data_IF_227367228032
#
_entry.id   IF_227367228032
#
_cell.length_a   1.000
_cell.length_b   1.000
_cell.length_c   1.000
_cell.angle_alpha   90.00
_cell.angle_beta   90.00
_cell.angle_gamma   90.00
#
_symmetry.space_group_name_H-M   'P 1'
#
loop_
_entity.id
_entity.type
_entity.pdbx_description
1 polymer ?
#
# COMPACT_ATOMS: atom_id res chain seq x y z
N UNK A 1 7.05 24.94 -2.27
CA UNK A 1 5.59 24.17 -2.82
C UNK A 1 6.06 24.32 -4.07
N UNK A 2 6.77 23.36 -5.15
CA UNK A 2 6.98 22.89 -6.35
C UNK A 2 6.65 21.35 -6.27
N UNK A 3 5.60 20.70 -5.92
CA UNK A 3 5.09 19.83 -5.87
C UNK A 3 5.44 19.49 -7.29
N UNK A 4 6.28 18.72 -7.94
CA UNK A 4 6.91 18.12 -9.01
C UNK A 4 5.52 17.61 -9.90
N UNK A 5 5.42 17.57 -10.95
CA UNK A 5 4.63 17.60 -12.30
C UNK A 5 4.68 16.49 -12.59
N UNK A 6 5.29 15.22 -11.89
CA UNK A 6 5.13 14.07 -12.33
C UNK A 6 3.71 14.06 -11.70
N UNK A 7 2.56 13.00 -13.49
CA UNK A 7 1.69 13.26 -13.12
C UNK A 7 1.28 12.15 -12.13
N UNK A 8 -0.07 12.31 -11.77
CA UNK A 8 -0.23 10.77 -10.50
C UNK A 8 0.14 9.73 -10.64
N UNK A 9 0.80 9.32 -9.86
CA UNK A 9 1.38 7.59 -10.02
C UNK A 9 0.54 6.61 -10.14
N UNK A 10 -1.05 6.90 -9.80
CA UNK A 10 -2.02 6.23 -9.80
C UNK A 10 -2.85 6.13 -11.70
N UNK A 11 -1.74 7.09 -12.37
CA UNK A 11 -2.93 7.19 -13.34
C UNK A 11 -3.01 6.91 -14.63
N UNK A 12 -0.99 6.45 -14.94
CA UNK A 12 -0.39 6.00 -15.87
C UNK A 12 0.14 4.52 -16.17
N UNK A 13 -1.13 3.61 -15.77
CA UNK A 13 -0.85 2.27 -15.93
C UNK A 13 0.35 1.92 -17.49
N UNK A 14 1.30 0.59 -16.82
CA UNK A 14 2.14 0.23 -17.79
C UNK A 14 1.77 -0.04 -18.93
N UNK A 15 2.69 0.11 -20.09
CA UNK A 15 2.20 -0.36 -21.41
C UNK A 15 1.91 -2.15 -21.22
N UNK A 16 2.76 -2.56 -20.79
CA UNK A 16 1.69 -3.92 -20.29
C UNK A 16 0.65 -4.40 -19.55
N UNK A 17 0.46 -3.69 -18.92
CA UNK A 17 -0.84 -3.44 -18.23
C UNK A 17 -1.94 -2.49 -18.99
N UNK A 18 -1.67 -2.16 -20.03
CA UNK A 18 -2.65 -1.20 -20.88
C UNK A 18 -2.76 -2.37 -22.10
N UNK A 19 -1.97 -3.24 -22.57
CA UNK A 19 -2.04 -4.00 -23.54
C UNK A 19 -3.04 -5.36 -22.70
N UNK A 20 -2.48 -5.85 -21.56
CA UNK A 20 -3.52 -6.92 -20.62
C UNK A 20 -4.81 -6.83 -20.48
N UNK A 21 -5.13 -5.67 -20.13
CA UNK A 21 -5.97 -5.47 -19.12
C UNK A 21 -7.50 -5.84 -20.18
N UNK A 22 -7.30 -5.05 -21.88
CA UNK A 22 -8.43 -5.40 -22.39
C UNK A 22 -8.64 -7.09 -22.76
N UNK A 23 -7.41 -7.83 -23.04
CA UNK A 23 -7.19 -9.10 -23.18
C UNK A 23 -7.65 -10.06 -22.15
N UNK A 24 -7.31 -9.94 -20.79
CA UNK A 24 -8.00 -9.75 -19.68
C UNK A 24 -9.33 -10.48 -19.59
N UNK A 25 -9.94 -8.86 -20.00
CA UNK A 25 -11.69 -8.87 -19.88
C UNK A 25 -12.23 -10.10 -20.66
N UNK A 26 -11.82 -9.86 -21.86
CA UNK A 26 -12.48 -10.85 -22.84
C UNK A 26 -12.06 -12.29 -22.95
N UNK A 27 -11.00 -12.75 -21.78
CA UNK A 27 -10.69 -14.17 -21.60
C UNK A 27 -11.80 -14.32 -20.37
N UNK A 28 -12.13 -13.31 -19.42
CA UNK A 28 -12.82 -13.54 -18.19
C UNK A 28 -14.43 -13.64 -18.95
N UNK A 29 -15.30 -13.18 -19.89
CA UNK A 29 -16.61 -13.10 -20.62
C UNK A 29 -16.57 -13.99 -21.20
N UNK A 30 -15.51 -15.04 -21.68
CA UNK A 30 -15.53 -16.47 -22.43
C UNK A 30 -15.35 -18.02 -21.65
N UNK A 31 -13.83 -17.45 -20.86
CA UNK A 31 -13.76 -18.97 -20.09
C UNK A 31 -14.63 -19.38 -19.00
N UNK A 32 -14.53 -20.28 -18.77
CA UNK A 32 -15.00 -20.68 -16.98
C UNK A 32 -13.97 -20.20 -16.05
N UNK A 33 -14.60 -20.18 -15.00
CA UNK A 33 -13.52 -19.22 -13.76
C UNK A 33 -12.39 -20.28 -13.62
N UNK A 34 -12.22 -21.55 -13.75
CA UNK A 34 -11.51 -22.29 -13.40
C UNK A 34 -10.31 -22.12 -14.21
N UNK A 35 -10.86 -22.27 -15.57
CA UNK A 35 -9.56 -22.13 -16.89
C UNK A 35 -9.37 -20.59 -16.81
N UNK A 36 -9.88 -19.77 -16.58
CA UNK A 36 -9.36 -18.18 -16.42
C UNK A 36 -8.31 -18.19 -15.35
N UNK A 37 -8.45 -18.93 -13.98
CA UNK A 37 -7.72 -19.21 -13.30
C UNK A 37 -6.39 -19.32 -13.08
N UNK A 38 -6.78 -20.64 -14.34
CA UNK A 38 -5.09 -21.41 -14.43
C UNK A 38 -4.32 -20.82 -16.40
N UNK A 39 -5.10 -19.19 -16.29
CA UNK A 39 -4.28 -18.98 -16.91
C UNK A 39 -3.72 -17.63 -16.79
N UNK A 40 -4.28 -17.33 -15.52
CA UNK A 40 -4.22 -16.00 -14.74
C UNK A 40 -3.45 -15.95 -14.20
N UNK A 41 -3.48 -16.90 -12.81
CA UNK A 41 -2.45 -16.81 -11.92
C UNK A 41 -0.66 -17.22 -12.37
N UNK A 42 -0.57 -17.93 -13.21
CA UNK A 42 0.76 -17.98 -13.56
C UNK A 42 1.15 -17.27 -14.51
N UNK A 43 0.54 -16.28 -15.28
CA UNK A 43 0.57 -14.83 -15.89
C UNK A 43 1.05 -13.49 -14.59
N UNK A 44 -0.06 -13.77 -13.96
CA UNK A 44 0.18 -12.96 -12.73
C UNK A 44 1.36 -12.94 -12.06
N UNK A 45 1.54 -13.83 -11.62
CA UNK A 45 2.94 -14.16 -10.85
C UNK A 45 3.85 -14.11 -11.42
N UNK A 46 3.61 -14.28 -13.15
CA UNK A 46 5.24 -13.81 -13.68
C UNK A 46 5.46 -12.32 -13.96
N UNK A 47 4.31 -12.08 -14.17
CA UNK A 47 4.60 -10.21 -14.25
C UNK A 47 4.58 -9.80 -13.01
N UNK A 48 3.93 -10.01 -12.08
CA UNK A 48 5.13 -9.85 -10.62
C UNK A 48 6.70 -10.04 -9.97
N UNK A 49 6.66 -11.08 -10.54
CA UNK A 49 8.56 -11.25 -10.47
C UNK A 49 8.66 -10.68 -11.68
N UNK A 50 8.48 -9.85 -12.92
CA UNK A 50 8.73 -8.88 -13.76
C UNK A 50 9.42 -7.76 -12.93
N UNK A 51 7.99 -7.27 -11.95
CA UNK A 51 8.22 -6.02 -11.79
C UNK A 51 9.65 -5.85 -10.45
N UNK A 52 9.28 -6.84 -9.60
CA UNK A 52 10.32 -6.90 -8.60
C UNK A 52 11.70 -6.97 -9.36
N UNK A 53 11.58 -7.99 -10.42
CA UNK A 53 13.46 -7.97 -11.21
C UNK A 53 13.56 -6.62 -11.93
N UNK A 54 12.39 -6.06 -12.29
CA UNK A 54 12.80 -4.02 -12.87
C UNK A 54 13.26 -3.68 -11.65
N UNK A 55 12.89 -3.73 -10.41
CA UNK A 55 12.97 -2.70 -9.59
C UNK A 55 14.29 -2.64 -8.56
N UNK A 56 14.63 -4.46 -8.41
CA UNK A 56 15.85 -4.79 -8.33
C UNK A 56 16.94 -3.97 -9.01
N UNK A 57 17.02 -4.12 -10.47
CA UNK A 57 18.09 -3.49 -11.31
C UNK A 57 18.19 -1.87 -11.16
N UNK A 58 16.91 -1.26 -10.57
CA UNK A 58 16.73 -0.18 -10.46
C UNK A 58 18.01 0.35 -8.86
N UNK A 59 17.53 -0.48 -8.25
CA UNK A 59 17.65 0.17 -6.40
C UNK A 59 19.62 -0.44 -6.50
N UNK A 60 20.03 -1.27 -8.06
CA UNK A 60 21.40 -2.26 -8.17
C UNK A 60 21.97 -0.47 -9.07
N UNK A 61 21.83 0.09 -9.80
CA UNK A 61 21.87 0.59 -10.21
C UNK A 61 22.07 2.41 -9.57
N UNK A 62 21.92 2.64 -8.43
CA UNK A 62 21.31 3.64 -7.43
C UNK A 62 22.47 3.06 -6.39
N UNK A 63 22.63 2.23 -5.79
CA UNK A 63 23.93 1.78 -5.25
C UNK A 63 25.14 2.04 -6.18
N UNK A 64 25.53 2.04 -7.23
CA UNK A 64 26.68 2.31 -8.13
C UNK A 64 26.20 3.34 -8.02
N UNK A 65 25.89 4.26 -8.27
CA UNK A 65 25.37 5.83 -8.61
C UNK A 65 26.28 6.70 -7.34
N UNK A 66 26.26 5.54 -6.22
CA UNK A 66 26.66 6.59 -4.86
C UNK A 66 25.46 7.53 -4.06
N UNK A 67 24.37 7.51 -4.76
CA UNK A 67 23.61 8.26 -4.06
C UNK A 67 22.96 7.00 -2.48
N UNK A 68 23.46 7.22 -1.70
CA UNK A 68 22.99 6.57 -0.43
C UNK A 68 21.66 6.42 -0.21
N UNK A 69 21.16 7.84 0.01
CA UNK A 69 19.34 8.31 0.09
C UNK A 69 18.19 7.53 -0.91
N UNK A 70 18.31 7.51 -2.16
CA UNK A 70 17.97 7.02 -3.22
C UNK A 70 18.56 5.38 -2.72
N UNK A 71 19.57 5.14 -2.82
CA UNK A 71 19.51 3.18 -2.40
C UNK A 71 18.85 2.88 -1.60
N UNK A 72 18.87 3.77 -0.53
CA UNK A 72 18.31 3.25 1.07
C UNK A 72 16.75 3.26 0.80
N UNK A 73 16.07 4.53 -0.07
CA UNK A 73 14.46 4.47 -0.46
C UNK A 73 14.09 3.48 -0.96
N UNK A 74 14.98 3.12 -2.23
CA UNK A 74 14.46 1.79 -2.84
C UNK A 74 15.14 0.37 -2.33
N UNK A 75 15.56 0.38 -1.50
CA UNK A 75 15.78 -1.05 -0.51
C UNK A 75 14.43 -1.15 0.68
N UNK A 76 13.91 0.04 1.24
CA UNK A 76 13.14 0.17 2.08
C UNK A 76 11.79 -0.16 0.91
N UNK A 77 11.53 0.23 0.06
CA UNK A 77 10.16 -0.27 -1.04
C UNK A 77 10.23 -1.44 -1.80
N UNK A 78 11.64 -1.94 -2.22
CA UNK A 78 12.01 -3.32 -2.50
C UNK A 78 11.44 -4.53 -1.66
N UNK A 79 11.87 -4.01 -0.03
CA UNK A 79 11.75 -5.33 0.98
C UNK A 79 10.10 -5.46 1.30
N UNK A 80 9.24 -4.11 0.89
CA UNK A 80 8.01 -4.01 1.37
C UNK A 80 6.87 -4.65 0.08
N UNK A 81 7.68 -4.27 -1.20
CA UNK A 81 6.95 -4.36 -2.14
C UNK A 81 5.96 -5.65 -2.39
N UNK A 82 6.12 -6.94 -2.26
CA UNK A 82 5.66 -8.44 -2.01
C UNK A 82 4.20 -8.28 -0.89
N UNK A 83 4.47 -7.06 -0.33
CA UNK A 83 3.02 -7.11 0.55
C UNK A 83 2.25 -5.52 0.75
N UNK A 84 2.07 -5.10 -0.51
CA UNK A 84 1.23 -4.29 -1.46
C UNK A 84 0.44 -4.44 -2.11
N UNK A 85 -0.67 -4.25 -2.05
CA UNK A 85 -1.64 -3.76 -3.39
C UNK A 85 -1.17 -2.54 -4.53
N UNK A 86 -0.59 -1.33 -3.46
CA UNK A 86 -0.40 -0.29 -4.58
C UNK A 86 1.29 -0.69 -5.55
N UNK A 87 1.21 0.35 -6.48
CA UNK A 87 2.42 0.27 -7.45
C UNK A 87 4.11 0.76 -6.83
N UNK A 88 4.75 0.64 -7.47
CA UNK A 88 6.15 0.83 -6.49
C UNK A 88 6.57 2.07 -6.97
N UNK A 89 5.95 3.19 -7.85
CA UNK A 89 5.38 4.42 -7.85
C UNK A 89 4.51 4.85 -6.48
N UNK A 90 4.05 4.07 -6.39
CA UNK A 90 3.16 4.70 -4.63
C UNK A 90 3.75 4.12 -3.29
N UNK A 91 4.63 3.28 -3.64
CA UNK A 91 5.30 2.87 -2.38
C UNK A 91 6.43 4.43 -2.66
N UNK A 92 6.77 4.71 -3.48
CA UNK A 92 8.09 5.51 -3.42
C UNK A 92 7.46 6.85 -2.91
N UNK A 93 6.17 7.61 -3.62
CA UNK A 93 5.41 8.47 -3.39
C UNK A 93 5.40 8.66 -1.71
N UNK A 94 4.25 7.25 -1.06
CA UNK A 94 4.96 7.11 0.64
C UNK A 94 6.09 7.48 0.96
N UNK A 95 6.99 6.55 0.34
CA UNK A 95 8.07 6.98 1.25
C UNK A 95 8.74 8.73 1.05
N UNK A 96 8.88 9.16 0.44
CA UNK A 96 8.82 10.45 0.08
C UNK A 96 8.31 11.09 0.87
N UNK A 97 6.91 11.49 1.30
CA UNK A 97 6.27 12.03 1.87
C UNK A 97 6.24 12.00 3.63
N UNK A 98 6.53 10.43 3.95
CA UNK A 98 7.22 10.00 5.03
C UNK A 98 8.36 10.99 5.29
N UNK A 99 9.34 10.64 4.57
CA UNK A 99 10.89 11.16 4.51
C UNK A 99 11.11 12.66 4.76
N UNK A 100 9.90 13.53 4.06
CA UNK A 100 10.14 14.88 3.72
C UNK A 100 9.57 15.02 5.07
N UNK A 101 8.28 15.03 5.50
CA UNK A 101 8.09 14.77 7.12
C UNK A 101 9.12 14.88 8.76
N UNK A 102 9.59 13.81 8.19
CA UNK A 102 11.20 13.75 9.13
C UNK A 102 11.83 14.09 9.25
N UNK A 103 12.83 14.69 7.78
CA UNK A 103 13.91 16.16 7.70
C UNK A 103 13.04 17.08 7.68
N UNK A 104 11.84 17.44 8.02
CA UNK A 104 11.63 18.64 8.01
C UNK A 104 11.48 18.37 9.66
N UNK A 105 11.16 17.87 10.74
CA UNK A 105 11.30 18.00 11.74
C UNK A 105 9.58 18.13 12.36
N UNK A 106 8.61 17.83 11.39
CA UNK A 106 7.52 17.98 11.87
C UNK A 106 7.08 17.20 12.35
N UNK A 107 6.59 17.72 13.26
CA UNK A 107 6.03 16.86 14.90
C UNK A 107 4.33 16.33 14.55
N UNK A 108 4.15 15.24 15.06
CA UNK A 108 3.08 13.99 15.07
C UNK A 108 2.90 12.95 14.80
N UNK A 109 2.17 12.34 14.60
CA UNK A 109 2.00 10.67 14.36
C UNK A 109 1.99 10.32 12.51
N UNK A 110 2.41 9.45 12.32
CA UNK A 110 2.05 9.00 11.19
C UNK A 110 0.75 7.67 11.19
N UNK A 111 -0.24 8.18 10.56
CA UNK A 111 -2.00 7.32 10.41
C UNK A 111 -1.40 6.96 8.78
N UNK A 112 -2.22 5.39 9.23
CA UNK A 112 -2.67 4.53 8.02
C UNK A 112 -4.22 4.53 7.85
N UNK A 113 -5.07 4.45 7.32
CA UNK A 113 -6.95 4.07 7.11
C UNK A 113 -6.42 3.32 5.82
N UNK A 114 -6.65 1.75 5.89
CA UNK A 114 -6.19 0.60 5.06
C UNK A 114 -5.05 0.45 4.89
N UNK A 115 -4.77 -0.64 5.48
CA UNK A 115 -3.39 -1.40 5.67
C UNK A 115 -3.28 -2.23 4.83
N UNK A 116 -4.32 -3.29 4.76
CA UNK A 116 -3.99 -4.32 3.84
C UNK A 116 -3.14 -5.53 4.40
N UNK A 117 -2.48 -5.87 3.34
CA UNK A 117 -1.24 -6.66 3.67
C UNK A 117 0.31 -6.24 4.50
N UNK A 118 -0.05 -4.98 4.66
CA UNK A 118 0.31 -3.99 5.44
C UNK A 118 1.82 -3.62 4.83
N UNK A 119 2.06 -3.66 3.38
CA UNK A 119 3.58 -2.55 2.53
C UNK A 119 3.59 -1.63 3.18
N UNK A 120 2.53 -0.83 3.07
CA UNK A 120 2.69 0.81 3.23
C UNK A 120 2.99 0.85 5.00
N UNK A 121 2.41 0.73 5.65
CA UNK A 121 2.34 0.65 7.02
C UNK A 121 3.66 -0.02 7.39
N UNK A 122 4.56 -0.85 6.98
CA UNK A 122 5.80 -0.93 7.13
C UNK A 122 6.84 -0.19 7.06
N UNK A 123 6.59 0.39 5.57
CA UNK A 123 7.46 1.94 4.54
C UNK A 123 7.45 2.66 5.90
N UNK A 124 6.59 3.14 6.36
CA UNK A 124 5.83 4.30 6.63
C UNK A 124 6.50 4.13 8.25
N UNK A 125 6.64 2.82 8.62
CA UNK A 125 7.10 2.75 10.23
C UNK A 125 8.77 3.07 10.23
N UNK A 126 9.30 2.49 9.27
CA UNK A 126 10.63 2.30 8.79
C UNK A 126 11.22 3.26 8.73
N UNK A 127 10.69 4.40 8.26
CA UNK A 127 10.73 5.90 7.84
C UNK A 127 10.79 6.49 9.49
N UNK A 128 9.34 6.25 9.56
CA UNK A 128 8.95 6.89 11.36
C UNK A 128 10.20 6.56 12.33
N UNK A 129 10.91 5.02 12.36
CA UNK A 129 12.14 4.76 13.30
C UNK A 129 13.01 5.22 13.11
N UNK A 130 13.75 5.53 11.89
CA UNK A 130 14.96 6.31 11.63
C UNK A 130 15.23 7.84 12.19
N UNK A 131 13.82 8.31 13.30
CA UNK A 131 13.98 9.72 13.80
C UNK A 131 13.90 9.36 15.01
N UNK A 132 15.31 9.52 15.82
CA UNK A 132 16.07 9.64 16.79
C UNK A 132 14.33 9.43 18.56
N UNK A 133 13.42 10.37 17.45
CA UNK A 133 12.29 10.56 19.02
C UNK A 133 11.32 9.99 18.54
N UNK A 134 11.68 8.67 18.14
CA UNK A 134 10.48 7.96 18.23
C UNK A 134 9.25 7.82 17.93
N UNK A 135 8.37 8.02 16.45
CA UNK A 135 7.32 8.65 16.05
C UNK A 135 6.32 7.82 16.50
N UNK A 136 4.67 7.91 16.87
CA UNK A 136 4.20 7.25 17.08
C UNK A 136 3.26 6.68 15.28
N UNK A 137 3.22 5.92 15.21
CA UNK A 137 2.51 4.93 14.08
C UNK A 137 1.25 4.23 14.35
N UNK A 138 0.18 4.77 13.25
CA UNK A 138 -1.27 4.45 13.77
C UNK A 138 -1.45 3.43 12.61
N UNK A 139 -2.02 2.52 12.88
CA UNK A 139 -2.42 1.48 11.80
C UNK A 139 -4.03 0.75 11.65
N UNK A 140 -4.57 1.27 10.84
CA UNK A 140 -5.88 0.92 10.97
C UNK A 140 -6.40 0.34 10.00
N UNK A 141 -7.36 -1.07 10.39
CA UNK A 141 -7.74 -1.69 9.28
C UNK A 141 -8.83 -2.90 10.33
N UNK A 142 -10.02 -3.09 9.11
CA UNK A 142 -10.34 -4.27 10.08
C UNK A 142 -9.17 -5.71 10.20
N UNK A 143 -8.73 -5.95 9.51
CA UNK A 143 -8.30 -6.77 9.24
C UNK A 143 -8.49 -8.29 8.63
N UNK A 144 -10.22 -7.82 7.85
CA UNK A 144 -10.86 -8.64 7.55
C UNK A 144 -11.47 -8.49 6.18
N UNK A 145 -10.54 -7.55 5.80
CA UNK A 145 -10.62 -7.51 4.46
C UNK A 145 -11.91 -6.46 3.96
N UNK A 146 -12.38 -6.03 2.69
CA UNK A 146 -13.15 -4.52 2.21
C UNK A 146 -15.10 -5.47 3.01
N UNK A 147 -15.44 -4.49 2.81
CA UNK A 147 -16.88 -4.52 3.34
C UNK A 147 -17.56 -4.63 2.30
N UNK A 148 -18.90 -5.25 2.09
CA UNK A 148 -19.40 -5.05 0.88
C UNK A 148 -19.90 -3.75 0.29
N UNK A 149 -19.40 -3.18 -0.92
CA UNK A 149 -19.98 -2.04 -1.59
C UNK A 149 -21.14 -1.76 -1.55
N UNK A 150 -21.44 -0.26 -1.33
CA UNK A 150 -22.79 0.18 -1.32
C UNK A 150 -23.03 1.04 -2.96
N UNK A 151 -24.40 1.16 -3.17
CA UNK A 151 -24.44 1.64 -4.42
C UNK A 151 -23.74 3.15 -4.54
N UNK A 152 -23.01 4.06 -3.51
CA UNK A 152 -21.75 4.77 -3.58
C UNK A 152 -21.02 4.44 -4.59
N UNK A 153 -20.49 3.21 -3.92
CA UNK A 153 -19.03 2.46 -4.46
C UNK A 153 -18.86 2.23 -6.26
N UNK A 154 -20.20 2.27 -6.77
CA UNK A 154 -20.59 2.06 -7.83
C UNK A 154 -20.48 2.97 -8.90
N UNK A 155 -19.49 3.01 -10.24
CA UNK A 155 -19.97 4.20 -11.09
C UNK A 155 -19.58 3.35 -12.70
N UNK A 156 -20.85 3.92 -13.45
CA UNK A 156 -21.16 2.73 -14.63
C UNK A 156 -20.88 1.31 -13.83
N UNK A 157 -21.36 0.82 -12.85
CA UNK A 157 -21.99 -0.70 -12.61
C UNK A 157 -20.32 -1.08 -11.83
N UNK A 158 -19.51 -0.46 -11.95
CA UNK A 158 -17.98 -1.02 -11.52
C UNK A 158 -17.55 -0.11 -9.80
N UNK A 159 -16.61 -1.37 -8.82
CA UNK A 159 -16.31 -0.43 -8.09
C UNK A 159 -15.18 -0.23 -8.23
N UNK A 160 -15.03 1.24 -8.59
CA UNK A 160 -13.04 2.12 -8.66
C UNK A 160 -12.78 1.04 -10.55
N UNK A 161 -11.18 1.15 -10.42
CA UNK A 161 -10.84 0.19 -11.81
C UNK A 161 -10.51 -0.81 -12.00
N UNK A 162 -11.43 -1.62 -11.02
CA UNK A 162 -10.95 -3.79 -10.72
C UNK A 162 -11.93 -3.70 -12.43
N UNK A 163 -11.49 -4.96 -12.38
CA UNK A 163 -11.77 -5.81 -13.62
C UNK A 163 -12.69 -6.37 -13.35
N UNK A 164 -13.36 -6.67 -11.75
CA UNK A 164 -14.86 -7.21 -11.24
C UNK A 164 -14.79 -6.02 -10.57
N UNK A 165 -16.06 -6.27 -9.96
CA UNK A 165 -16.40 -5.86 -8.35
C UNK A 165 -15.89 -6.52 -7.27
N UNK A 166 -15.02 -5.80 -6.72
CA UNK A 166 -14.03 -6.52 -5.38
C UNK A 166 -15.33 -6.92 -4.20
N UNK A 167 -15.19 -8.33 -4.08
CA UNK A 167 -16.28 -9.12 -3.31
C UNK A 167 -16.25 -8.60 -1.80
N UNK A 168 -16.48 -8.68 -0.68
CA UNK A 168 -16.29 -8.77 0.76
C UNK A 168 -15.05 -9.70 1.03
N UNK A 169 -14.45 -9.20 2.18
CA UNK A 169 -12.96 -9.65 2.11
C UNK A 169 -12.17 -9.96 0.88
N UNK A 170 -12.22 -9.17 0.56
CA UNK A 170 -10.80 -8.64 -0.92
C UNK A 170 -10.05 -7.77 0.01
N UNK A 171 -8.79 -7.81 -0.86
CA UNK A 171 -7.76 -7.01 -0.13
C UNK A 171 -7.34 -7.36 1.36
N UNK A 172 -7.62 -8.57 1.35
CA UNK A 172 -7.92 -9.02 2.75
C UNK A 172 -5.50 -9.08 3.18
N UNK A 173 -5.71 -8.53 4.57
CA UNK A 173 -4.31 -9.05 4.77
C UNK A 173 -4.87 -9.02 6.68
N UNK A 174 -4.55 -10.54 7.44
CA UNK A 174 -4.59 -11.21 8.87
C UNK A 174 -3.86 -9.93 10.22
N UNK A 175 -4.59 -9.83 10.54
CA UNK A 175 -3.99 -9.15 11.91
C UNK A 175 -1.99 -9.61 12.32
N UNK A 176 -2.62 -10.97 12.02
CA UNK A 176 -1.38 -11.64 12.37
C UNK A 176 -0.60 -11.83 11.14
N UNK A 177 -0.97 -11.64 10.18
CA UNK A 177 -0.31 -11.34 9.21
C UNK A 177 0.78 -10.18 9.13
N UNK A 178 0.17 -9.25 9.09
CA UNK A 178 0.75 -7.97 9.17
C UNK A 178 1.41 -7.69 11.27
N UNK A 179 0.70 -7.77 11.57
CA UNK A 179 1.76 -8.22 13.31
C UNK A 179 3.07 -9.22 13.07
N UNK A 180 3.53 -9.97 11.97
CA UNK A 180 4.36 -10.57 11.70
C UNK A 180 5.21 -9.94 10.56
N UNK A 181 4.59 -9.23 9.41
CA UNK A 181 5.20 -8.74 8.86
C UNK A 181 6.28 -7.49 9.78
N UNK A 182 5.35 -6.59 10.50
CA UNK A 182 6.01 -5.46 11.34
C UNK A 182 7.11 -6.12 11.87
N UNK A 183 6.73 -7.05 13.05
CA UNK A 183 7.64 -7.21 14.20
C UNK A 183 8.60 -8.29 14.49
N UNK A 184 8.29 -9.47 12.70
CA UNK A 184 9.30 -10.55 13.11
C UNK A 184 10.14 -10.36 11.00
N UNK A 185 9.73 -9.70 10.77
CA UNK A 185 10.13 -9.95 9.39
C UNK A 185 10.79 -8.60 8.90
N UNK A 186 10.49 -7.85 9.68
CA UNK A 186 11.07 -6.11 9.48
C UNK A 186 11.77 -5.92 10.91
N UNK A 187 11.38 -5.76 11.38
CA UNK A 187 12.18 -5.95 13.05
C UNK A 187 11.91 -5.05 13.87
N UNK A 188 10.76 -4.15 13.45
CA UNK A 188 10.31 -2.55 13.74
C UNK A 188 9.68 -3.10 15.69
N UNK A 189 10.13 -1.93 16.43
CA UNK A 189 9.86 -1.69 17.65
C UNK A 189 8.38 -1.44 17.46
N UNK A 190 7.78 -2.35 18.93
CA UNK A 190 6.37 -2.58 19.19
C UNK A 190 6.08 -1.02 19.86
N UNK A 191 7.17 -0.56 20.39
CA UNK A 191 7.01 0.55 21.39
C UNK A 191 6.60 1.85 20.81
N UNK A 192 6.42 1.81 19.30
CA UNK A 192 5.54 3.10 18.68
C UNK A 192 4.90 2.43 17.42
N UNK A 193 4.41 1.63 17.40
CA UNK A 193 3.46 0.94 16.60
C UNK A 193 2.52 0.70 17.20
N UNK A 194 0.86 1.52 16.88
CA UNK A 194 -0.50 1.05 16.96
C UNK A 194 -1.02 -0.09 16.47
N UNK A 195 -1.05 -0.92 15.95
CA UNK A 195 -2.13 -1.92 15.07
C UNK A 195 -3.57 -2.11 16.04
N UNK A 196 -4.69 -1.06 15.20
CA UNK A 196 -5.66 -1.09 15.73
C UNK A 196 -6.93 -1.73 14.83
N UNK A 197 -7.72 -2.67 15.38
CA UNK A 197 -8.13 -3.71 14.84
C UNK A 197 -9.77 -3.26 15.00
N UNK A 198 -10.62 -3.38 13.69
CA UNK A 198 -11.74 -3.01 13.86
C UNK A 198 -12.26 -1.97 12.54
N UNK A 199 -13.82 -1.31 12.51
CA UNK A 199 -13.68 -0.53 11.29
C UNK A 199 -13.94 0.85 11.82
N UNK A 200 -13.45 1.81 10.95
CA UNK A 200 -13.27 2.83 10.78
C UNK A 200 -14.46 3.61 12.15
N UNK A 201 -15.30 3.51 11.55
CA UNK A 201 -16.60 4.57 12.39
C UNK A 201 -16.71 3.90 14.01
N UNK A 202 -15.93 2.35 14.47
CA UNK A 202 -16.08 2.36 15.46
C UNK A 202 -14.53 2.34 16.24
N UNK A 203 -13.16 2.48 15.33
CA UNK A 203 -12.06 2.25 15.84
C UNK A 203 -11.55 4.14 15.82
N UNK A 204 -11.49 4.72 14.79
CA UNK A 204 -10.94 5.94 15.04
C UNK A 204 -12.12 7.15 15.96
N UNK A 205 -12.93 6.81 16.11
CA UNK A 205 -13.95 7.97 17.18
C UNK A 205 -13.07 8.01 18.61
N UNK A 206 -12.56 6.90 18.62
CA UNK A 206 -12.03 5.99 20.19
C UNK A 206 -10.74 6.47 20.39
N UNK A 207 -10.04 6.62 19.00
CA UNK A 207 -8.36 6.16 19.03
C UNK A 207 -8.19 8.04 19.30
N UNK A 208 -8.80 8.53 18.40
CA UNK A 208 -8.53 9.86 18.07
C UNK A 208 -7.68 10.78 18.92
N UNK A 209 -8.33 10.71 20.72
CA UNK A 209 -7.68 11.12 21.94
C UNK A 209 -6.14 10.48 21.98
N UNK A 210 -6.00 9.29 21.62
CA UNK A 210 -4.78 8.79 21.67
C UNK A 210 -3.76 8.95 21.42
N UNK A 211 -3.89 9.26 19.72
CA UNK A 211 -3.06 9.67 18.17
C UNK A 211 -1.99 11.16 18.61
N UNK A 212 -3.02 11.82 19.48
CA UNK A 212 -2.64 13.73 18.98
C UNK A 212 -2.67 13.38 17.90
N UNK A 213 -2.03 14.69 17.56
CA UNK A 213 -1.74 15.72 16.28
C UNK A 213 -1.07 14.67 15.03
N UNK A 214 -1.54 14.59 13.99
CA UNK A 214 -1.30 14.01 12.53
C UNK A 214 0.10 14.79 12.08
N UNK A 215 1.00 14.11 11.72
CA UNK A 215 2.03 14.68 10.72
C UNK A 215 1.69 14.00 9.45
N UNK A 216 1.03 12.73 8.97
CA UNK A 216 0.94 12.32 7.55
C UNK A 216 -0.26 11.46 8.14
N UNK A 217 -1.53 11.32 7.07
CA UNK A 217 -2.73 11.05 6.89
C UNK A 217 -2.61 10.21 5.50
N UNK A 218 -2.49 8.88 5.82
CA UNK A 218 -2.56 8.07 4.62
C UNK A 218 -3.89 7.54 4.52
N UNK A 219 -4.68 7.98 4.10
CA UNK A 219 -6.25 7.37 3.61
C UNK A 219 -6.74 5.94 2.64
N UNK A 220 -6.58 5.27 2.35
CA UNK A 220 -6.40 4.04 1.45
C UNK A 220 -8.09 2.95 1.73
N UNK A 221 -8.90 3.78 2.01
CA UNK A 221 -10.24 2.58 2.32
C UNK A 221 -10.70 3.24 0.91
N UNK A 222 -10.58 2.16 0.26
CA UNK A 222 -11.17 1.44 -1.37
C UNK A 222 -12.97 2.20 -1.49
N UNK A 223 -13.65 2.15 -0.03
CA UNK A 223 -15.31 2.26 -0.16
C UNK A 223 -15.55 4.28 0.15
N UNK A 224 -16.54 4.25 -0.28
CA UNK A 224 -17.09 5.94 0.22
C UNK A 224 -17.06 6.20 1.51
N UNK A 225 -17.67 5.54 2.03
CA UNK A 225 -18.33 5.36 3.71
C UNK A 225 -16.51 5.00 4.32
N UNK A 226 -15.52 4.82 3.87
CA UNK A 226 -14.54 4.79 4.47
C UNK A 226 -13.46 5.92 4.25
N UNK A 227 -13.87 7.00 3.27
CA UNK A 227 -13.02 8.07 3.37
C UNK A 227 -13.57 9.58 3.55
#
# INVERSE_FOLDING_TARGET
MRLDKSGNPYENPSLARRIATPILRVLHAILPSKMYDALYQPAFNYYQSQLRNSYQRKMEAARRSGDTALADKMERVFRVMKYSLISAPGLEHTHDLAQDLVDRGISGAFVECGVAQGGCAALIAQVAQAEDQGRECWFFDSYEGLPDPTDADYENGKTGHHIRPLPKGSCLGTYEQVSELLFKEMQLSRATINLVKGWFQDTLPVERMNMGPIALLRVDGDWYEST
#
